data_IF_301352267520
#
_entry.id   IF_301352267520
#
_cell.length_a   1.000
_cell.length_b   1.000
_cell.length_c   1.000
_cell.angle_alpha   90.00
_cell.angle_beta   90.00
_cell.angle_gamma   90.00
#
_symmetry.space_group_name_H-M   'P 1'
#
loop_
_entity.id
_entity.type
_entity.pdbx_description
1 polymer ?
#
# COMPACT_ATOMS: atom_id res chain seq x y z
N UNK A 1 20.76 -8.02 7.66
CA UNK A 1 20.45 -6.81 7.92
C UNK A 1 18.57 -6.71 7.67
N UNK A 2 17.63 -5.99 7.51
CA UNK A 2 17.15 -6.15 7.25
C UNK A 2 16.53 -3.88 7.03
N UNK A 3 16.70 -3.05 6.04
CA UNK A 3 16.76 -1.86 5.88
C UNK A 3 15.36 -1.60 6.11
N UNK A 4 14.51 -0.58 6.94
CA UNK A 4 13.10 -0.28 7.10
C UNK A 4 12.49 -1.00 8.33
N UNK A 5 11.57 -0.15 8.77
CA UNK A 5 10.88 -1.47 10.14
C UNK A 5 9.50 -0.91 9.69
N UNK A 6 8.77 -0.55 8.15
CA UNK A 6 7.74 -0.36 8.04
C UNK A 6 7.20 -1.68 8.13
N UNK A 7 5.98 -1.94 7.23
CA UNK A 7 5.63 -3.72 6.55
C UNK A 7 6.14 -4.12 5.86
N UNK A 8 7.05 -3.77 5.51
CA UNK A 8 8.13 -5.14 3.92
C UNK A 8 9.17 -5.59 4.86
N UNK A 9 9.55 -4.37 5.66
CA UNK A 9 10.54 -4.56 6.42
C UNK A 9 10.22 -5.98 7.77
N UNK A 10 9.31 -5.18 8.30
CA UNK A 10 8.92 -6.26 9.56
C UNK A 10 8.77 -7.78 9.56
N UNK A 11 7.86 -7.71 8.20
CA UNK A 11 6.95 -9.22 7.48
C UNK A 11 8.19 -9.77 6.76
N UNK A 12 9.61 -9.54 6.13
CA UNK A 12 10.41 -10.14 5.19
C UNK A 12 11.29 -10.71 6.91
N UNK A 13 11.73 -9.73 7.91
CA UNK A 13 11.46 -10.21 9.26
C UNK A 13 11.35 -11.27 10.28
N UNK A 14 9.80 -11.17 9.67
CA UNK A 14 9.16 -12.28 10.60
C UNK A 14 9.37 -13.98 9.65
N UNK A 15 9.03 -13.79 8.44
CA UNK A 15 9.45 -14.72 7.39
C UNK A 15 10.77 -15.54 7.29
N UNK A 16 11.84 -14.68 7.50
CA UNK A 16 12.94 -14.84 7.38
C UNK A 16 13.40 -15.89 8.52
N UNK A 17 12.97 -15.78 10.10
CA UNK A 17 13.22 -16.06 11.16
C UNK A 17 12.09 -17.07 10.84
N UNK A 18 10.95 -17.36 10.28
CA UNK A 18 9.92 -18.80 9.79
C UNK A 18 10.81 -19.64 9.44
N UNK A 19 11.78 -19.39 8.41
CA UNK A 19 12.19 -20.30 7.50
C UNK A 19 13.46 -20.51 8.28
N UNK A 20 14.23 -20.14 8.31
CA UNK A 20 16.07 -19.93 9.18
C UNK A 20 15.92 -20.74 10.58
N UNK A 21 14.69 -20.67 11.59
CA UNK A 21 14.99 -20.77 12.54
C UNK A 21 15.16 -19.59 14.01
N UNK A 22 15.02 -19.67 14.89
CA UNK A 22 15.43 -18.88 16.21
C UNK A 22 17.25 -18.11 16.15
N UNK A 23 17.95 -19.08 15.37
CA UNK A 23 19.04 -18.64 15.62
C UNK A 23 19.32 -17.57 14.17
N UNK A 24 18.31 -17.43 13.69
CA UNK A 24 19.22 -16.33 12.84
C UNK A 24 19.27 -14.97 13.44
N UNK A 25 19.96 -14.11 13.42
CA UNK A 25 20.28 -13.10 13.57
C UNK A 25 20.02 -12.20 13.30
N UNK A 26 18.71 -11.20 13.52
CA UNK A 26 18.16 -10.32 12.44
C UNK A 26 18.41 -8.59 12.91
N UNK A 27 19.20 -7.50 12.47
CA UNK A 27 19.24 -6.34 12.67
C UNK A 27 18.52 -5.30 11.85
N UNK A 28 17.40 -4.91 11.92
CA UNK A 28 16.43 -4.08 11.31
C UNK A 28 16.64 -2.75 11.50
N UNK A 29 17.18 -1.62 10.73
CA UNK A 29 17.45 -0.46 10.35
C UNK A 29 16.39 0.47 10.25
N UNK A 30 15.91 0.99 11.30
CA UNK A 30 14.81 2.14 11.11
C UNK A 30 15.24 3.63 11.55
N UNK A 31 15.56 4.50 11.38
CA UNK A 31 15.68 5.95 11.58
C UNK A 31 15.04 6.59 12.24
N UNK A 32 13.24 6.61 11.75
CA UNK A 32 12.19 7.02 12.35
C UNK A 32 11.40 6.16 13.52
N UNK A 33 10.15 5.97 13.42
CA UNK A 33 9.00 4.89 14.20
C UNK A 33 8.91 3.85 13.30
N UNK A 34 8.82 2.68 14.06
CA UNK A 34 8.36 1.21 13.46
C UNK A 34 6.82 1.50 12.95
N UNK A 35 6.59 1.10 11.97
CA UNK A 35 5.17 0.97 10.89
C UNK A 35 5.33 2.03 9.55
N UNK A 36 6.79 2.54 9.78
CA UNK A 36 6.71 3.55 8.02
C UNK A 36 5.28 4.32 7.64
N UNK A 37 4.76 3.99 6.92
CA UNK A 37 3.17 4.76 6.39
C UNK A 37 2.04 4.33 7.33
N UNK A 38 1.85 3.30 8.06
CA UNK A 38 0.64 3.10 8.72
C UNK A 38 1.42 3.89 10.05
N UNK A 39 1.69 4.74 10.33
CA UNK A 39 1.80 5.67 11.15
C UNK A 39 0.33 6.07 11.39
N UNK A 40 0.40 5.99 13.43
CA UNK A 40 -0.77 6.97 13.29
C UNK A 40 -0.67 8.60 14.06
N UNK A 41 -1.44 9.72 13.69
CA UNK A 41 -1.51 10.98 13.70
C UNK A 41 -2.54 10.92 15.88
N UNK A 42 -1.56 11.90 16.26
CA UNK A 42 -2.54 11.83 18.00
C UNK A 42 -3.47 13.60 17.50
N UNK A 43 -4.56 13.61 17.65
CA UNK A 43 -5.64 14.75 17.42
C UNK A 43 -6.35 14.81 18.65
N UNK A 44 -6.35 15.39 19.76
CA UNK A 44 -7.18 15.87 20.86
C UNK A 44 -7.30 13.97 21.73
N UNK A 45 -5.93 14.00 22.13
CA UNK A 45 -5.20 12.60 22.83
C UNK A 45 -6.36 11.49 21.72
N UNK A 46 -6.71 11.74 21.25
CA UNK A 46 -6.77 9.90 20.06
C UNK A 46 -5.82 10.04 18.94
N UNK A 47 -5.38 8.60 18.51
CA UNK A 47 -4.68 8.71 17.83
C UNK A 47 -5.80 7.68 16.80
N UNK A 48 -5.62 8.03 15.52
CA UNK A 48 -5.73 8.26 14.08
C UNK A 48 -4.92 7.89 12.84
N UNK A 49 -5.49 6.77 11.75
CA UNK A 49 -4.29 6.46 11.09
C UNK A 49 -3.69 7.51 9.72
N UNK A 50 -2.58 7.55 9.67
CA UNK A 50 -2.34 9.17 9.04
C UNK A 50 -2.88 8.72 7.44
N UNK A 51 -2.38 7.48 7.04
CA UNK A 51 -2.16 7.10 5.35
C UNK A 51 -2.58 5.25 6.12
N UNK A 52 -3.10 4.50 4.66
CA UNK A 52 -3.55 3.11 4.58
C UNK A 52 -4.75 3.02 5.76
N UNK A 53 -5.51 3.62 6.16
CA UNK A 53 -6.64 3.07 7.18
C UNK A 53 -7.26 1.59 6.44
N UNK A 54 -7.63 1.33 5.54
CA UNK A 54 -8.41 -0.11 5.53
C UNK A 54 -7.32 -1.40 4.83
N UNK A 55 -7.79 -1.92 5.65
CA UNK A 55 -7.08 -3.01 4.59
C UNK A 55 -8.27 -3.96 4.17
N UNK A 56 -7.70 -4.67 2.82
CA UNK A 56 -8.74 -5.65 1.97
C UNK A 56 -8.99 -6.69 2.89
N UNK A 57 -10.36 -7.45 2.50
CA UNK A 57 -10.73 -8.65 2.97
C UNK A 57 -9.66 -10.25 2.76
N UNK A 58 -9.31 -9.63 0.98
CA UNK A 58 -8.58 -10.62 0.10
C UNK A 58 -7.00 -10.33 0.90
N UNK A 59 -6.60 -9.72 1.51
CA UNK A 59 -5.24 -9.97 2.21
C UNK A 59 -5.06 -10.78 3.45
N UNK A 60 -4.51 -11.96 3.00
CA UNK A 60 -4.52 -13.04 4.09
C UNK A 60 -3.13 -12.75 4.38
N UNK A 61 -1.75 -12.49 3.78
CA UNK A 61 -0.89 -12.25 4.99
C UNK A 61 -1.36 -11.40 6.05
N UNK A 62 -1.89 -10.29 5.67
CA UNK A 62 -2.25 -9.56 6.61
C UNK A 62 -3.25 -9.66 8.01
N UNK A 63 -4.51 -10.80 7.81
CA UNK A 63 -5.23 -11.57 8.19
C UNK A 63 -4.14 -12.73 9.38
N UNK A 64 -3.54 -13.32 8.78
CA UNK A 64 -2.75 -13.97 9.41
C UNK A 64 -1.36 -13.16 10.48
N UNK A 65 -1.14 -12.43 10.11
CA UNK A 65 -0.15 -11.62 11.27
C UNK A 65 -1.65 -11.12 12.16
N UNK A 66 -2.62 -10.58 12.12
CA UNK A 66 -3.19 -9.92 12.84
C UNK A 66 -3.44 -11.35 13.99
N UNK A 67 -3.81 -12.39 13.15
CA UNK A 67 -4.09 -13.84 14.49
C UNK A 67 -2.90 -14.25 14.94
N UNK A 68 -1.88 -14.62 14.11
CA UNK A 68 -0.95 -15.14 15.37
C UNK A 68 -0.30 -13.95 16.19
N UNK A 69 -0.61 -12.56 15.78
CA UNK A 69 -0.51 -11.64 16.92
C UNK A 69 -1.31 -11.48 18.18
N UNK A 70 -2.40 -12.20 17.96
CA UNK A 70 -3.73 -12.22 18.96
C UNK A 70 -4.15 -10.30 18.72
N UNK A 71 -4.46 -9.95 18.15
CA UNK A 71 -4.49 -8.49 17.26
C UNK A 71 -6.08 -8.80 17.07
N UNK A 72 -6.62 -7.41 17.21
CA UNK A 72 -8.17 -7.68 17.08
C UNK A 72 -8.83 -6.80 15.80
N UNK A 73 -9.48 -7.07 15.18
CA UNK A 73 -10.28 -5.90 14.00
C UNK A 73 -11.01 -5.09 14.64
N UNK A 74 -10.75 -3.98 14.61
CA UNK A 74 -11.57 -2.47 14.94
C UNK A 74 -12.53 -2.30 14.43
N UNK A 75 -13.79 -2.43 15.54
CA UNK A 75 -15.12 -1.93 15.56
C UNK A 75 -15.44 -1.22 14.04
N UNK A 76 -16.32 -1.91 13.18
CA UNK A 76 -16.59 -0.95 12.32
C UNK A 76 -17.76 -0.07 12.49
N UNK A 77 -17.67 1.32 11.23
CA UNK A 77 -18.44 2.33 11.60
C UNK A 77 -19.14 2.41 10.20
N UNK A 78 -20.22 2.00 10.15
CA UNK A 78 -20.98 2.56 8.61
C UNK A 78 -20.99 4.17 8.90
N UNK A 79 -20.60 4.46 7.26
CA UNK A 79 -20.38 5.69 6.54
C UNK A 79 -20.78 5.71 5.38
N UNK A 80 -21.58 6.72 4.73
CA UNK A 80 -21.43 6.88 3.23
C UNK A 80 -20.95 7.63 2.54
N UNK A 81 -20.76 7.32 1.21
CA UNK A 81 -19.75 7.92 0.27
C UNK A 81 -20.48 8.62 -0.66
N UNK A 82 -19.80 9.40 -1.25
CA UNK A 82 -20.48 10.77 -2.30
C UNK A 82 -19.22 10.53 -3.71
N UNK A 83 -19.12 10.90 -4.48
CA UNK A 83 -18.17 11.33 -5.49
C UNK A 83 -18.99 13.12 -5.67
N UNK A 84 -17.79 13.84 -5.85
CA UNK A 84 -17.56 15.40 -6.10
C UNK A 84 -17.21 15.75 -7.33
N UNK A 85 -17.78 16.26 -8.21
CA UNK A 85 -16.91 16.65 -9.13
C UNK A 85 -16.50 18.46 -9.60
N UNK A 86 -16.85 18.73 -8.25
CA UNK A 86 -15.82 20.32 -8.06
C UNK A 86 -17.38 21.31 -7.95
N UNK A 87 -18.75 20.70 -8.46
CA UNK A 87 -19.72 21.41 -8.55
C UNK A 87 -20.50 21.13 -7.82
N UNK A 88 -21.32 19.84 -8.08
CA UNK A 88 -22.26 18.97 -7.51
C UNK A 88 -21.26 17.49 -7.27
N UNK A 89 -22.38 16.47 -6.82
CA UNK A 89 -22.44 15.34 -6.24
C UNK A 89 -22.87 14.60 -7.32
N UNK A 90 -22.09 13.72 -8.08
CA UNK A 90 -22.66 12.66 -9.51
C UNK A 90 -23.02 11.53 -8.87
N UNK A 91 -22.41 10.69 -7.82
CA UNK A 91 -22.87 9.30 -7.14
C UNK A 91 -22.84 9.99 -5.70
N UNK A 92 -24.20 9.17 -4.91
CA UNK A 92 -24.50 9.70 -3.53
C UNK A 92 -25.01 8.24 -3.42
N UNK A 93 -24.03 8.12 -1.96
CA UNK A 93 -24.13 6.75 -1.62
C UNK A 93 -25.46 6.66 -0.38
N UNK A 94 -26.59 5.75 -0.54
CA UNK A 94 -27.84 5.78 0.36
C UNK A 94 -27.86 4.65 1.02
N UNK A 95 -28.89 4.87 2.45
CA UNK A 95 -28.52 3.30 3.18
C UNK A 95 -29.53 2.08 2.43
N UNK A 96 -30.22 2.28 1.15
CA UNK A 96 -30.57 1.24 0.51
C UNK A 96 -29.96 0.79 -0.80
N UNK A 97 -29.35 -0.45 -0.65
CA UNK A 97 -28.32 -1.09 -1.09
C UNK A 97 -28.99 -1.38 -2.91
N UNK A 98 -30.23 -1.88 -2.34
CA UNK A 98 -30.70 -1.80 -3.92
C UNK A 98 -31.23 -0.56 -5.21
N UNK A 99 -30.91 0.95 -4.02
CA UNK A 99 -31.37 1.58 -4.67
C UNK A 99 -29.57 2.64 -5.20
N UNK A 100 -28.93 1.95 -4.44
CA UNK A 100 -27.63 2.68 -5.23
C UNK A 100 -27.33 1.70 -6.45
N UNK A 101 -27.92 0.06 -5.98
CA UNK A 101 -27.66 -0.65 -7.50
C UNK A 101 -28.37 -0.71 -8.23
N UNK A 102 -29.35 0.45 -8.67
CA UNK A 102 -30.23 0.49 -9.22
C UNK A 102 -29.76 2.10 -9.95
N UNK A 103 -29.19 2.74 -9.39
CA UNK A 103 -28.55 4.50 -9.91
C UNK A 103 -27.38 3.53 -10.72
N UNK A 104 -26.46 3.07 -9.84
CA UNK A 104 -25.59 2.36 -10.93
C UNK A 104 -26.11 1.93 -12.24
N UNK A 105 -26.86 1.03 -12.30
CA UNK A 105 -27.37 0.61 -13.71
C UNK A 105 -27.84 1.23 -14.31
N UNK A 106 -28.86 2.55 -13.78
CA UNK A 106 -29.29 3.62 -14.74
C UNK A 106 -28.37 4.21 -15.17
N UNK A 107 -27.20 4.78 -14.80
CA UNK A 107 -26.65 5.55 -14.79
C UNK A 107 -25.34 5.58 -16.04
N UNK A 108 -24.93 3.93 -15.65
CA UNK A 108 -23.56 3.23 -15.93
C UNK A 108 -24.14 2.09 -17.03
N UNK A 109 -25.25 1.12 -16.92
CA UNK A 109 -25.59 0.31 -17.77
C UNK A 109 -24.78 -1.02 -16.89
N UNK A 110 -24.52 -1.89 -17.69
CA UNK A 110 -23.76 -3.14 -17.37
C UNK A 110 -22.52 -3.14 -17.02
N UNK A 111 -21.38 -1.88 -16.68
CA UNK A 111 -20.17 -0.89 -16.69
C UNK A 111 -19.99 -2.13 -15.18
N UNK A 112 -21.07 -1.58 -13.99
CA UNK A 112 -20.41 -2.07 -12.59
C UNK A 112 -20.36 -3.74 -12.78
N UNK A 113 -21.21 -4.23 -13.15
CA UNK A 113 -21.11 -5.82 -13.38
C UNK A 113 -19.86 -6.60 -14.53
N UNK A 114 -19.50 -5.61 -15.14
CA UNK A 114 -18.39 -6.07 -16.10
C UNK A 114 -16.96 -5.95 -15.20
N UNK A 115 -17.02 -4.37 -14.42
CA UNK A 115 -15.64 -4.56 -13.47
C UNK A 115 -15.58 -5.34 -12.61
N UNK A 116 -17.06 -5.95 -12.15
CA UNK A 116 -17.00 -7.02 -10.84
C UNK A 116 -16.11 -8.20 -11.42
N UNK A 117 -16.69 -8.48 -12.41
CA UNK A 117 -15.87 -10.36 -13.43
C UNK A 117 -14.86 -9.62 -13.23
N UNK A 118 -14.29 -8.36 -13.72
CA UNK A 118 -13.03 -8.51 -14.19
C UNK A 118 -12.00 -8.10 -13.38
N UNK A 119 -12.19 -7.88 -11.91
CA UNK A 119 -12.06 -7.97 -10.75
C UNK A 119 -11.27 -8.90 -10.35
N UNK A 120 -12.69 -10.07 -10.12
CA UNK A 120 -12.62 -11.14 -9.35
C UNK A 120 -12.09 -11.88 -10.41
N UNK A 121 -11.74 -11.82 -11.29
CA UNK A 121 -10.79 -12.65 -12.86
C UNK A 121 -9.54 -12.24 -12.33
N UNK A 122 -9.26 -10.81 -12.04
CA UNK A 122 -7.82 -10.73 -11.71
C UNK A 122 -7.29 -11.45 -10.51
N UNK A 123 -8.56 -11.20 -9.40
CA UNK A 123 -8.26 -11.24 -8.16
C UNK A 123 -8.08 -13.03 -8.07
N UNK A 124 -8.52 -13.86 -8.76
CA UNK A 124 -8.65 -15.00 -8.61
C UNK A 124 -7.57 -16.42 -8.83
N UNK A 125 -6.53 -15.03 -9.95
CA UNK A 125 -5.64 -15.26 -10.09
C UNK A 125 -4.38 -14.92 -9.38
N UNK A 126 -4.56 -13.80 -9.14
CA UNK A 126 -3.56 -13.60 -7.90
C UNK A 126 -3.26 -14.11 -6.38
N UNK A 127 -4.52 -14.89 -6.44
CA UNK A 127 -4.73 -15.83 -4.88
C UNK A 127 -3.60 -17.12 -5.10
N UNK A 128 -3.54 -17.58 -6.23
CA UNK A 128 -2.35 -18.74 -6.69
C UNK A 128 -1.07 -18.47 -5.98
N UNK A 129 -0.79 -16.93 -5.80
CA UNK A 129 0.01 -17.11 -4.97
C UNK A 129 0.43 -17.79 -3.88
N UNK A 130 -0.20 -17.65 -2.56
CA UNK A 130 -0.09 -17.99 -1.12
C UNK A 130 0.01 -19.62 -1.43
N UNK A 131 -0.63 -20.24 -2.33
CA UNK A 131 -0.23 -21.80 -2.73
C UNK A 131 1.27 -21.95 -2.86
N UNK A 132 1.41 -20.84 -3.96
CA UNK A 132 2.93 -21.30 -4.23
C UNK A 132 3.72 -20.93 -3.06
N UNK A 133 3.48 -19.91 -2.29
CA UNK A 133 4.26 -19.24 -1.00
C UNK A 133 4.02 -20.89 0.10
N UNK A 134 2.94 -21.16 -0.20
CA UNK A 134 2.78 -22.36 1.35
C UNK A 134 3.60 -23.48 0.92
N UNK A 135 4.05 -23.78 -0.70
CA UNK A 135 4.83 -24.77 -1.03
C UNK A 135 6.33 -24.33 -1.63
N UNK A 136 6.69 -23.24 -0.53
CA UNK A 136 8.19 -22.96 -0.56
C UNK A 136 8.52 -22.22 -2.24
N UNK A 137 7.82 -21.93 -3.26
CA UNK A 137 8.06 -21.49 -4.09
C UNK A 137 8.62 -19.96 -4.42
N UNK A 138 9.77 -19.19 -4.97
CA UNK A 138 9.87 -18.21 -4.94
C UNK A 138 9.91 -17.75 -6.52
N UNK A 139 9.87 -16.39 -6.63
CA UNK A 139 10.31 -15.56 -7.67
C UNK A 139 11.44 -14.90 -8.04
N UNK A 140 12.48 -14.75 -9.05
CA UNK A 140 13.80 -14.08 -8.78
C UNK A 140 13.22 -12.27 -9.74
N UNK A 141 11.92 -12.42 -10.36
CA UNK A 141 11.75 -11.01 -10.80
C UNK A 141 10.25 -10.81 -10.34
N UNK A 142 9.72 -9.70 -10.31
CA UNK A 142 8.47 -9.28 -10.56
C UNK A 142 7.86 -10.02 -11.56
N UNK A 143 8.55 -9.48 -13.01
CA UNK A 143 7.92 -10.24 -14.06
C UNK A 143 7.48 -11.90 -14.07
N UNK A 144 8.70 -12.88 -13.63
CA UNK A 144 8.57 -13.84 -13.30
C UNK A 144 7.14 -14.34 -12.11
N UNK A 145 7.43 -13.18 -11.50
CA UNK A 145 6.13 -13.63 -10.54
C UNK A 145 4.55 -13.07 -10.81
N UNK A 146 4.63 -12.36 -11.87
CA UNK A 146 3.35 -12.07 -12.35
C UNK A 146 2.74 -12.92 -13.40
N UNK A 147 4.15 -13.49 -14.39
CA UNK A 147 3.75 -14.71 -15.40
C UNK A 147 3.02 -15.61 -14.51
N UNK A 148 3.73 -16.31 -14.15
CA UNK A 148 3.26 -17.15 -12.76
C UNK A 148 1.98 -17.45 -12.07
N UNK A 149 1.46 -16.14 -12.19
CA UNK A 149 -0.15 -16.43 -11.62
C UNK A 149 -0.98 -15.66 -12.72
N UNK A 150 -0.45 -15.40 -13.66
CA UNK A 150 -1.51 -14.79 -14.52
C UNK A 150 -1.04 -15.09 -15.98
N UNK A 151 0.25 -15.32 -16.64
CA UNK A 151 0.41 -15.51 -17.75
C UNK A 151 1.11 -13.75 -17.87
N UNK A 152 1.49 -13.81 -19.37
CA UNK A 152 1.16 -12.85 -20.21
C UNK A 152 0.53 -11.38 -20.12
N UNK A 153 -1.20 -11.99 -19.90
CA UNK A 153 -1.73 -10.98 -19.12
C UNK A 153 -1.10 -10.33 -18.15
N UNK A 154 -0.70 -10.63 -17.37
CA UNK A 154 -0.85 -9.92 -15.75
C UNK A 154 0.71 -9.17 -16.08
N UNK A 155 1.62 -9.47 -16.89
CA UNK A 155 2.54 -8.88 -16.98
C UNK A 155 2.19 -7.44 -18.21
N UNK A 156 1.39 -7.75 -19.14
CA UNK A 156 0.62 -6.64 -19.82
C UNK A 156 0.04 -5.74 -19.09
N UNK A 157 -0.62 -6.25 -18.07
CA UNK A 157 -1.60 -5.22 -17.62
C UNK A 157 -0.54 -4.38 -16.50
N UNK A 158 1.00 -4.15 -16.37
CA UNK A 158 1.12 -3.56 -16.06
C UNK A 158 2.28 -2.49 -17.06
N UNK A 159 1.92 -2.49 -18.29
CA UNK A 159 2.16 -1.64 -19.85
C UNK A 159 0.97 -0.80 -19.92
N UNK A 160 0.25 -1.77 -19.43
CA UNK A 160 -1.31 -0.98 -19.91
C UNK A 160 -2.27 -0.21 -19.30
N UNK A 161 -3.16 1.14 -19.48
CA UNK A 161 -3.36 1.59 -18.01
C UNK A 161 -4.87 1.10 -18.12
N UNK A 162 -5.18 1.50 -16.29
CA UNK A 162 -6.62 0.55 -15.93
C UNK A 162 -7.59 0.89 -17.05
N UNK A 163 -7.61 2.39 -17.33
CA UNK A 163 -8.26 2.99 -18.53
C UNK A 163 -8.75 2.05 -19.36
N UNK A 164 -7.97 1.77 -20.69
CA UNK A 164 -7.54 0.74 -21.44
C UNK A 164 -8.23 -0.50 -21.40
N UNK A 165 -7.38 -1.26 -20.16
CA UNK A 165 -7.77 -2.69 -19.81
C UNK A 165 -9.92 -2.45 -19.47
N UNK A 166 -10.11 -1.33 -18.88
CA UNK A 166 -11.43 -1.50 -18.51
C UNK A 166 -12.54 -1.30 -19.48
N UNK A 167 -11.97 -0.09 -20.66
CA UNK A 167 -12.76 -0.08 -21.82
C UNK A 167 -13.06 -1.50 -23.24
N UNK A 168 -11.54 -1.80 -22.88
CA UNK A 168 -11.71 -3.07 -23.80
C UNK A 168 -12.71 -3.82 -23.62
N UNK A 169 -13.04 -4.36 -22.08
CA UNK A 169 -13.80 -5.39 -21.48
C UNK A 169 -15.48 -4.69 -21.22
N UNK A 170 -15.42 -3.60 -22.39
CA UNK A 170 -16.78 -2.93 -22.55
C UNK A 170 -17.54 -1.98 -21.16
N UNK A 171 -16.44 -1.42 -20.21
CA UNK A 171 -17.07 -0.88 -19.10
C UNK A 171 -17.00 0.62 -20.00
N UNK A 172 -17.92 1.47 -19.61
CA UNK A 172 -17.90 2.63 -20.54
C UNK A 172 -17.20 3.89 -19.81
N UNK A 173 -17.12 4.64 -20.76
CA UNK A 173 -16.10 6.14 -20.30
C UNK A 173 -16.46 6.64 -19.73
N UNK A 174 -17.81 6.90 -19.30
CA UNK A 174 -18.20 7.55 -18.42
C UNK A 174 -18.27 7.09 -17.06
N UNK A 175 -18.34 5.53 -17.05
CA UNK A 175 -17.89 5.25 -15.26
C UNK A 175 -16.82 4.91 -15.22
N UNK A 176 -15.82 5.05 -16.10
CA UNK A 176 -13.93 5.36 -16.23
C UNK A 176 -14.04 6.42 -15.68
N UNK A 177 -14.20 7.54 -15.69
CA UNK A 177 -14.49 8.89 -15.48
C UNK A 177 -14.43 9.42 -14.29
N UNK A 178 -16.24 9.06 -13.89
CA UNK A 178 -16.87 9.33 -12.58
C UNK A 178 -16.64 8.50 -11.19
N UNK A 179 -16.50 7.10 -11.67
CA UNK A 179 -16.13 5.96 -10.40
C UNK A 179 -14.83 5.38 -10.32
N UNK A 180 -13.92 5.25 -11.68
CA UNK A 180 -12.80 4.24 -11.70
C UNK A 180 -11.95 5.24 -11.42
N UNK A 181 -11.89 6.55 -11.76
CA UNK A 181 -10.88 7.54 -11.63
C UNK A 181 -10.75 8.79 -10.41
N UNK A 182 -12.11 8.41 -9.48
CA UNK A 182 -12.34 8.73 -8.12
C UNK A 182 -12.09 7.66 -7.12
N UNK A 183 -11.86 6.53 -7.64
CA UNK A 183 -11.48 5.22 -6.39
C UNK A 183 -10.08 5.50 -6.41
N UNK A 184 -9.04 5.85 -7.68
CA UNK A 184 -7.85 5.81 -7.81
C UNK A 184 -7.37 6.94 -7.28
N UNK A 185 -7.76 8.18 -7.75
CA UNK A 185 -7.64 9.72 -6.82
C UNK A 185 -7.17 9.37 -5.63
N UNK A 186 -8.44 8.79 -4.89
CA UNK A 186 -8.61 8.36 -3.19
C UNK A 186 -7.76 7.39 -2.96
N UNK A 187 -7.22 6.17 -4.05
CA UNK A 187 -6.19 5.47 -3.15
C UNK A 187 -4.83 5.98 -3.64
N UNK A 188 -4.52 6.58 -4.79
CA UNK A 188 -3.06 6.66 -5.04
C UNK A 188 -3.03 8.16 -5.29
N UNK A 189 -3.70 8.56 -5.36
CA UNK A 189 -3.82 10.06 -6.23
C UNK A 189 -3.35 10.50 -7.55
N UNK A 190 -3.92 9.26 -8.39
CA UNK A 190 -3.42 9.72 -9.99
C UNK A 190 -4.70 9.25 -10.20
N UNK A 191 -4.67 9.88 -11.56
CA UNK A 191 -5.32 9.41 -13.34
C UNK A 191 -5.74 7.94 -13.11
N UNK A 192 -6.62 7.61 -14.03
CA UNK A 192 -6.82 6.22 -14.57
C UNK A 192 -6.19 6.01 -15.45
N UNK A 193 -4.56 6.28 -15.98
CA UNK A 193 -3.41 6.23 -16.58
C UNK A 193 -2.18 5.30 -15.69
N UNK A 194 -2.62 4.74 -14.33
CA UNK A 194 -2.05 3.47 -13.83
C UNK A 194 -1.98 2.68 -14.50
N UNK A 195 -1.57 1.54 -13.83
CA UNK A 195 -1.41 -0.01 -14.81
C UNK A 195 -2.71 -0.61 -14.59
N UNK A 196 -2.90 -1.18 -15.33
CA UNK A 196 -3.65 -2.26 -15.67
C UNK A 196 -4.36 -2.88 -13.93
N UNK A 197 -2.98 -3.40 -13.72
CA UNK A 197 -2.88 -4.67 -12.27
C UNK A 197 -2.83 -3.74 -11.25
N UNK A 198 -2.14 -2.48 -11.02
CA UNK A 198 -2.36 -1.86 -9.63
C UNK A 198 -4.19 -1.20 -9.67
N UNK A 199 -4.28 -0.77 -10.97
CA UNK A 199 -5.55 -0.71 -10.95
C UNK A 199 -6.84 -1.29 -9.98
N UNK A 200 -6.37 -2.79 -10.73
CA UNK A 200 -7.37 -3.99 -10.47
C UNK A 200 -7.33 -4.32 -9.14
N UNK A 201 -6.14 -4.28 -8.18
CA UNK A 201 -5.79 -4.22 -6.91
C UNK A 201 -6.50 -3.22 -6.11
N UNK A 202 -6.12 -2.43 -6.52
CA UNK A 202 -7.01 -0.66 -5.86
C UNK A 202 -8.57 -0.99 -5.80
N UNK A 203 -9.08 -1.55 -7.11
CA UNK A 203 -10.64 -1.53 -7.14
C UNK A 203 -11.24 -2.58 -6.32
N UNK A 204 -10.15 -4.04 -6.53
CA UNK A 204 -10.73 -4.81 -5.73
C UNK A 204 -10.96 -4.11 -4.40
N UNK A 205 -10.40 -3.50 -3.12
CA UNK A 205 -10.47 -2.99 -2.41
C UNK A 205 -11.15 -1.91 -2.00
N UNK A 206 -12.17 -1.47 -3.48
CA UNK A 206 -13.13 -0.48 -3.19
C UNK A 206 -14.90 -1.40 -2.72
N UNK A 207 -14.45 -2.69 -3.43
CA UNK A 207 -15.67 -2.94 -4.05
C UNK A 207 -16.12 -4.50 -2.55
N UNK A 208 -14.74 -4.82 -1.66
CA UNK A 208 -14.71 -5.79 -1.04
C UNK A 208 -14.95 -5.03 0.39
N UNK A 209 -15.16 -6.04 1.28
CA UNK A 209 -15.19 -5.86 3.09
C UNK A 209 -13.80 -5.12 3.12
N UNK A 210 -13.85 -4.00 3.69
CA UNK A 210 -12.32 -3.20 4.57
C UNK A 210 -12.41 -3.63 6.40
N UNK A 211 -11.18 -3.98 6.35
CA UNK A 211 -10.87 -3.93 7.99
C UNK A 211 -9.78 -2.66 8.72
N UNK A 212 -9.55 -2.42 9.83
CA UNK A 212 -8.21 -2.06 10.11
C UNK A 212 -8.10 -2.61 11.92
N UNK A 213 -6.83 -2.68 12.42
CA UNK A 213 -6.51 -3.01 13.23
C UNK A 213 -6.97 -2.13 14.54
N UNK A 214 -7.73 -2.54 15.85
CA UNK A 214 -7.69 -1.93 17.18
C UNK A 214 -6.62 -1.75 17.84
N UNK A 215 -6.44 -0.37 17.65
CA UNK A 215 -4.70 0.59 18.18
C UNK A 215 -4.25 0.87 17.19
N UNK A 216 -4.04 0.85 15.65
CA UNK A 216 -3.75 0.77 14.55
C UNK A 216 -2.86 -0.41 13.90
N UNK A 217 -3.20 -0.30 12.54
CA UNK A 217 -2.00 -1.00 11.87
C UNK A 217 -0.51 -0.94 12.41
N UNK A 218 -0.06 -0.12 12.39
CA UNK A 218 1.43 -0.33 12.80
C UNK A 218 1.65 -1.35 14.05
N UNK A 219 0.62 -1.24 14.82
CA UNK A 219 0.62 -2.85 15.55
C UNK A 219 1.42 -4.15 15.55
N UNK A 220 0.36 -4.16 13.83
CA UNK A 220 1.54 -5.68 12.95
C UNK A 220 2.55 -5.27 12.87
N UNK A 221 3.16 -4.28 12.48
CA UNK A 221 5.11 -3.85 11.94
C UNK A 221 5.34 -4.40 13.44
N UNK A 222 4.92 -3.52 14.57
CA UNK A 222 5.71 -3.34 15.74
C UNK A 222 6.06 -5.29 16.49
N UNK A 223 4.60 -5.86 16.22
CA UNK A 223 4.21 -7.22 16.29
C UNK A 223 5.04 -8.20 16.42
N UNK A 224 5.09 -8.04 14.76
CA UNK A 224 6.09 -9.07 13.84
C UNK A 224 7.30 -9.00 14.23
N UNK A 225 8.12 -7.81 14.68
CA UNK A 225 9.58 -7.58 14.82
C UNK A 225 9.79 -7.97 16.30
N UNK A 226 8.76 -7.93 17.59
CA UNK A 226 9.27 -7.80 18.38
C UNK A 226 8.93 -10.23 18.81
N UNK A 227 7.98 -10.56 17.85
CA UNK A 227 7.89 -12.13 17.87
C UNK A 227 9.10 -12.56 17.51
N UNK A 228 9.82 -11.58 16.55
CA UNK A 228 11.16 -11.83 15.80
C UNK A 228 12.38 -12.12 16.96
N UNK A 229 12.47 -11.40 18.06
CA UNK A 229 13.19 -10.70 18.58
C UNK A 229 14.17 -9.80 17.98
N UNK A 230 13.68 -9.56 16.58
CA UNK A 230 14.51 -8.35 15.88
C UNK A 230 14.90 -7.29 17.19
N UNK A 231 16.27 -7.12 16.34
CA UNK A 231 17.46 -5.86 17.13
C UNK A 231 16.91 -5.02 15.95
N UNK A 232 16.31 -3.74 16.59
CA UNK A 232 15.67 -3.05 15.89
C UNK A 232 17.15 -1.54 16.39
N UNK A 233 17.88 -1.13 15.05
CA UNK A 233 19.00 -0.13 15.32
C UNK A 233 18.18 1.15 14.57
N UNK A 234 18.30 2.32 15.54
CA UNK A 234 17.74 3.81 15.17
C UNK A 234 18.56 4.08 14.36
N UNK A 235 18.86 3.51 13.12
CA UNK A 235 19.83 4.63 11.95
C UNK A 235 19.35 4.87 11.04
N UNK A 236 19.48 5.60 9.87
CA UNK A 236 19.80 5.94 8.49
C UNK A 236 20.60 4.85 8.01
N UNK A 237 20.44 3.71 7.44
CA UNK A 237 21.43 3.45 6.15
C UNK A 237 21.27 4.39 5.32
N UNK A 238 22.70 4.79 4.93
CA UNK A 238 23.13 5.20 3.66
C UNK A 238 24.02 4.77 2.44
N UNK A 239 23.88 3.56 2.72
CA UNK A 239 24.88 2.57 1.01
C UNK A 239 25.15 1.05 1.48
N UNK A 240 25.57 0.16 0.73
CA UNK A 240 25.65 -0.94 0.97
C UNK A 240 27.05 -0.99 0.53
N UNK A 241 28.07 -1.89 0.80
CA UNK A 241 29.50 -2.08 -0.02
C UNK A 241 29.70 -3.71 -0.02
N UNK A 242 29.99 -4.24 -1.47
CA UNK A 242 30.23 -5.33 -1.16
C UNK A 242 31.69 -6.02 -0.84
N UNK A 243 32.14 -6.95 -0.13
CA UNK A 243 33.11 -7.29 0.06
C UNK A 243 33.27 -8.47 -0.35
N UNK A 244 34.12 -9.42 -0.47
CA UNK A 244 34.52 -11.18 -0.66
C UNK A 244 35.75 -11.23 0.12
N UNK A 245 35.26 -11.82 0.92
CA UNK A 245 35.99 -13.00 2.07
C UNK A 245 35.90 -14.22 1.64
N UNK A 246 36.76 -14.89 1.98
CA UNK A 246 37.00 -16.49 1.59
C UNK A 246 35.59 -16.83 0.51
N UNK A 247 35.89 -16.36 -0.54
CA UNK A 247 34.58 -16.86 -1.73
C UNK A 247 33.61 -16.91 -1.15
N UNK A 248 33.07 -15.84 -0.35
CA UNK A 248 32.09 -15.93 0.34
C UNK A 248 31.72 -14.16 0.21
N UNK A 249 30.37 -13.60 -0.61
CA UNK A 249 29.89 -12.34 -0.37
C UNK A 249 29.26 -11.58 1.06
N UNK A 250 29.98 -11.08 1.39
CA UNK A 250 29.80 -10.17 2.81
C UNK A 250 29.46 -8.95 2.27
N UNK A 251 27.90 -8.06 2.96
CA UNK A 251 27.71 -7.08 2.62
C UNK A 251 27.72 -6.26 3.94
N UNK A 252 28.65 -4.93 3.61
CA UNK A 252 28.49 -3.95 4.98
C UNK A 252 27.90 -2.66 4.39
N UNK A 253 27.05 -2.49 5.46
CA UNK A 253 26.08 -1.90 5.59
C UNK A 253 26.63 -0.40 6.52
N UNK A 254 26.40 0.50 5.38
CA UNK A 254 26.74 1.86 6.07
C UNK A 254 25.78 2.63 6.75
N UNK A 255 25.77 3.38 7.91
CA UNK A 255 24.70 3.71 8.42
C UNK A 255 25.33 5.29 9.27
N UNK A 256 24.37 5.69 9.76
CA UNK A 256 24.06 7.16 10.45
C UNK A 256 23.31 7.17 11.77
N UNK A 257 23.48 6.64 12.93
CA UNK A 257 22.78 7.08 13.85
C UNK A 257 23.59 7.91 14.29
N UNK A 258 22.16 7.93 16.24
CA UNK A 258 22.51 9.15 17.09
C UNK A 258 23.96 9.16 17.41
N UNK A 259 24.96 7.85 17.71
CA UNK A 259 26.41 8.29 17.56
C UNK A 259 27.19 8.52 16.65
N UNK A 260 27.05 8.90 15.49
CA UNK A 260 27.32 9.48 13.86
C UNK A 260 27.58 7.87 13.41
N UNK A 261 28.38 7.91 12.21
CA UNK A 261 28.27 7.21 11.30
C UNK A 261 28.90 5.73 11.57
N UNK A 262 28.39 4.51 11.75
CA UNK A 262 28.84 2.76 11.61
C UNK A 262 28.48 2.42 10.12
N UNK A 263 28.97 1.52 10.54
CA UNK A 263 29.18 -0.20 9.75
C UNK A 263 28.62 -1.13 10.30
N UNK A 264 28.17 -2.35 9.77
CA UNK A 264 28.10 -3.64 10.12
C UNK A 264 28.13 -4.92 8.72
N UNK A 265 28.67 -5.80 9.29
CA UNK A 265 28.49 -6.81 8.34
C UNK A 265 27.70 -7.85 8.21
N UNK A 266 27.20 -8.34 6.83
CA UNK A 266 26.38 -9.16 7.26
C UNK A 266 26.08 -10.04 5.68
N UNK A 267 25.51 -11.49 6.25
CA UNK A 267 25.60 -12.51 5.26
C UNK A 267 24.29 -12.25 3.86
N UNK A 268 23.13 -11.48 4.09
CA UNK A 268 21.97 -10.84 3.44
C UNK A 268 21.96 -10.10 4.01
N UNK A 269 21.31 -8.75 3.09
CA UNK A 269 20.53 -7.42 2.93
C UNK A 269 19.45 -7.43 2.49
N UNK A 270 18.36 -6.94 2.76
CA UNK A 270 16.92 -6.92 2.49
C UNK A 270 16.67 -5.53 2.25
N UNK A 271 16.53 -4.62 1.18
CA UNK A 271 16.22 -3.21 1.13
C UNK A 271 15.02 -2.96 0.60
N UNK A 272 14.12 -2.65 2.32
CA UNK A 272 13.22 -2.22 1.60
C UNK A 272 12.29 -0.64 1.92
N UNK A 273 13.41 0.14 1.92
CA UNK A 273 12.83 1.66 1.67
C UNK A 273 13.43 1.48 0.30
N UNK A 274 12.59 2.95 -0.96
CA UNK A 274 13.13 3.05 -2.02
C UNK A 274 14.34 3.30 -2.18
N UNK A 275 14.59 2.75 -3.54
CA UNK A 275 16.04 3.17 -3.47
C UNK A 275 15.92 4.07 -4.38
N UNK A 276 15.26 4.56 -5.12
CA UNK A 276 14.95 5.82 -6.48
C UNK A 276 15.98 7.32 -5.45
N UNK A 277 16.81 7.80 -6.76
CA UNK A 277 17.31 8.77 -6.31
C UNK A 277 16.39 10.36 -5.87
N UNK A 278 15.15 10.67 -5.93
CA UNK A 278 14.18 11.30 -5.89
C UNK A 278 13.72 10.71 -4.03
N UNK A 279 13.88 9.74 -3.86
CA UNK A 279 13.51 9.54 -1.87
C UNK A 279 14.68 8.95 -1.25
N UNK A 280 15.87 8.63 -1.90
CA UNK A 280 17.22 8.56 -1.28
C UNK A 280 18.35 8.39 -1.86
N UNK A 281 19.50 9.32 -1.19
CA UNK A 281 20.87 9.18 -1.53
C UNK A 281 21.25 8.02 -1.19
N UNK A 282 20.95 6.52 -1.63
CA UNK A 282 21.51 5.56 -1.24
C UNK A 282 22.66 4.98 -2.20
N UNK A 283 23.82 4.79 -1.68
CA UNK A 283 25.14 4.32 -2.26
C UNK A 283 24.99 2.52 -2.63
N UNK A 284 25.69 2.38 -3.93
CA UNK A 284 26.29 0.58 -3.60
C UNK A 284 27.13 0.83 -4.18
N UNK A 285 28.78 0.42 -3.53
CA UNK A 285 30.04 0.00 -3.31
C UNK A 285 30.63 -0.86 -3.44
N UNK A 286 31.56 -1.50 -4.91
CA UNK A 286 32.17 -2.18 -5.08
C UNK A 286 31.13 -3.63 -5.33
N UNK A 287 30.69 -3.51 -6.54
CA UNK A 287 29.67 -4.12 -7.39
C UNK A 287 30.09 -4.57 -8.63
N UNK A 288 30.19 -5.54 -8.80
CA UNK A 288 30.92 -5.98 -10.83
C UNK A 288 29.55 -6.80 -11.21
N UNK A 289 28.90 -6.25 -12.32
CA UNK A 289 28.65 -5.28 -12.69
C UNK A 289 27.94 -4.19 -11.50
N UNK A 290 28.65 -2.58 -12.05
CA UNK A 290 27.45 -1.77 -10.60
C UNK A 290 26.26 -1.70 -10.53
N UNK A 291 25.74 -1.60 -9.27
CA UNK A 291 24.24 -1.96 -9.02
C UNK A 291 24.08 -0.43 -10.00
N UNK A 292 23.19 -0.40 -11.08
CA UNK A 292 22.76 0.94 -11.64
C UNK A 292 21.49 1.45 -10.87
N UNK A 293 21.46 3.01 -11.19
CA UNK A 293 20.03 3.72 -10.75
C UNK A 293 19.02 2.98 -11.10
N UNK A 294 18.20 3.44 -9.88
CA UNK A 294 16.26 2.70 -10.27
C UNK A 294 15.53 3.97 -10.67
N UNK A 295 15.62 4.32 -12.22
CA UNK A 295 15.45 5.48 -12.97
C UNK A 295 13.27 5.57 -12.09
N UNK A 296 12.78 6.49 -12.37
CA UNK A 296 11.28 6.83 -11.90
C UNK A 296 11.17 7.94 -10.84
N UNK A 297 10.10 8.80 -10.87
CA UNK A 297 9.75 9.30 -9.74
C UNK A 297 8.64 8.84 -8.70
N UNK A 298 8.46 9.03 -7.45
CA UNK A 298 7.39 9.27 -6.88
C UNK A 298 7.24 10.25 -7.25
N UNK A 299 5.42 10.30 -6.57
CA UNK A 299 4.61 11.62 -6.34
C UNK A 299 4.35 11.87 -4.89
N UNK A 300 4.14 13.03 -4.52
CA UNK A 300 3.71 13.17 -3.19
C UNK A 300 2.54 13.12 -3.35
N UNK A 301 2.27 12.10 -1.71
CA UNK A 301 0.63 12.27 -1.16
C UNK A 301 0.75 13.31 -0.05
N UNK A 302 0.35 14.05 0.48
CA UNK A 302 -0.46 14.79 1.63
C UNK A 302 -1.65 14.59 2.04
N UNK A 303 -1.43 14.13 3.55
CA UNK A 303 -2.36 13.89 4.38
C UNK A 303 -2.47 14.78 5.18
N UNK A 304 -3.49 15.63 5.06
CA UNK A 304 -4.00 16.63 6.29
C UNK A 304 -5.15 16.46 7.31
N UNK A 305 -5.08 15.99 8.41
CA UNK A 305 -5.75 15.41 9.04
C UNK A 305 -6.09 17.02 10.00
N UNK A 306 -7.59 17.25 10.05
CA UNK A 306 -8.02 18.56 10.67
C UNK A 306 -9.04 18.43 11.56
N UNK A 307 -8.57 18.92 12.58
CA UNK A 307 -9.99 18.80 13.81
C UNK A 307 -10.89 19.78 14.07
N UNK A 308 -11.77 20.36 13.30
CA UNK A 308 -12.99 21.16 12.99
C UNK A 308 -14.43 21.04 12.27
N UNK A 309 -15.04 21.81 12.19
CA UNK A 309 -16.40 22.25 11.82
C UNK A 309 -16.38 21.92 10.01
N UNK A 310 -16.83 21.00 9.74
CA UNK A 310 -16.96 21.24 7.86
C UNK A 310 -17.74 21.79 7.00
N UNK A 311 -17.55 22.81 6.26
CA UNK A 311 -18.59 23.75 5.66
C UNK A 311 -19.30 23.00 4.23
N UNK A 312 -20.04 22.57 4.56
CA UNK A 312 -21.39 20.94 4.32
C UNK A 312 -22.06 22.58 3.21
N UNK A 313 -21.33 23.59 3.04
CA UNK A 313 -22.27 24.45 1.91
C UNK A 313 -21.58 24.44 0.69
N UNK A 314 -19.96 24.51 1.08
CA UNK A 314 -19.39 24.01 -0.56
C UNK A 314 -19.67 22.95 -1.28
N UNK A 315 -20.32 21.66 -0.44
CA UNK A 315 -20.81 20.34 -0.89
C UNK A 315 -22.53 20.60 -1.55
N UNK A 316 -22.69 22.08 -1.52
CA UNK A 316 -24.22 22.27 -1.68
C UNK A 316 -25.34 21.86 -0.80
N UNK A 317 -24.62 21.28 0.44
CA UNK A 317 -25.70 21.52 1.81
C UNK A 317 -25.72 22.78 2.43
N UNK A 318 -26.18 23.58 2.46
CA UNK A 318 -26.59 24.75 3.45
C UNK A 318 -27.10 24.48 4.80
N UNK A 319 -27.87 23.61 5.20
CA UNK A 319 -28.16 23.40 6.78
C UNK A 319 -27.14 21.81 6.45
N UNK A 320 -26.19 22.03 7.58
CA UNK A 320 -25.24 20.44 7.62
C UNK A 320 -25.90 19.76 8.26
N UNK A 321 -27.22 19.76 8.42
CA UNK A 321 -28.09 18.70 9.23
C UNK A 321 -28.32 17.76 8.25
N UNK A 322 -28.45 17.80 7.37
CA UNK A 322 -28.81 16.77 5.88
C UNK A 322 -27.24 16.57 5.05
N UNK A 323 -26.26 16.60 5.30
CA UNK A 323 -25.35 16.45 4.86
C UNK A 323 -24.58 15.18 5.62
N UNK A 324 -24.72 13.83 4.74
CA UNK A 324 -25.06 12.68 5.60
C UNK A 324 -23.71 11.65 5.29
N UNK A 325 -22.51 12.42 4.67
CA UNK A 325 -21.44 11.65 3.92
C UNK A 325 -20.54 11.50 5.09
N UNK A 326 -19.56 10.77 5.23
CA UNK A 326 -18.60 10.15 6.00
C UNK A 326 -17.08 10.25 4.79
N UNK A 327 -17.28 9.97 3.68
CA UNK A 327 -16.41 10.32 2.55
C UNK A 327 -16.78 10.83 1.03
N UNK A 328 -15.98 11.81 0.94
CA UNK A 328 -16.20 12.39 -0.61
C UNK A 328 -15.09 12.06 -1.14
N UNK A 329 -14.94 11.34 -2.23
CA UNK A 329 -14.05 11.12 -3.25
C UNK A 329 -14.56 12.57 -4.56
N UNK A 330 -13.20 12.45 -5.41
CA UNK A 330 -13.57 13.73 -6.51
C UNK A 330 -13.07 12.97 -7.69
N UNK A 331 -13.67 13.31 -8.75
CA UNK A 331 -13.42 13.01 -9.82
C UNK A 331 -12.20 13.32 -10.27
N UNK A 332 -11.78 13.83 -12.21
CA UNK A 332 -10.36 14.11 -12.13
C UNK A 332 -10.87 15.38 -12.67
N UNK A 333 -11.19 16.33 -11.86
CA UNK A 333 -11.17 17.81 -12.23
C UNK A 333 -10.06 18.71 -12.13
N UNK A 334 -9.77 19.10 -13.06
CA UNK A 334 -8.55 20.29 -12.76
C UNK A 334 -8.50 21.01 -11.48
N UNK A 335 -9.53 22.02 -11.51
CA UNK A 335 -10.08 23.02 -10.78
C UNK A 335 -10.14 22.25 -8.89
N UNK A 336 -10.25 20.80 -8.64
CA UNK A 336 -10.27 20.68 -7.76
C UNK A 336 -8.58 20.02 -6.50
N UNK A 337 -8.45 20.65 -6.05
CA UNK A 337 -7.37 21.10 -5.00
C UNK A 337 -7.28 19.57 -3.82
N UNK A 338 -8.25 18.68 -3.65
CA UNK A 338 -7.97 17.69 -2.94
C UNK A 338 -8.67 16.46 -3.80
N UNK A 339 -7.76 15.30 -3.60
CA UNK A 339 -8.28 13.80 -3.81
C UNK A 339 -9.78 13.07 -3.56
N UNK A 340 -9.62 13.13 -2.15
CA UNK A 340 -10.56 12.78 -1.14
C UNK A 340 -10.54 12.78 0.08
N UNK A 341 -11.63 13.04 0.98
CA UNK A 341 -12.10 14.05 2.39
C UNK A 341 -12.92 13.01 3.39
N UNK A 342 -12.35 12.46 4.54
CA UNK A 342 -12.91 11.61 5.02
C UNK A 342 -13.23 11.77 6.51
N UNK A 343 -14.16 11.41 7.28
CA UNK A 343 -14.70 11.77 8.52
C UNK A 343 -14.24 10.11 9.27
N UNK A 344 -12.90 10.75 9.90
CA UNK A 344 -12.21 9.34 9.89
C UNK A 344 -12.29 9.32 11.55
N UNK A 345 -12.29 7.84 11.69
CA UNK A 345 -12.80 7.18 13.26
C UNK A 345 -11.08 6.69 13.96
N UNK A 346 -11.22 6.78 15.27
CA UNK A 346 -9.92 6.70 16.16
C UNK A 346 -9.41 5.03 16.23
N UNK A 347 -8.52 4.98 16.01
CA UNK A 347 -8.29 3.25 15.54
C UNK A 347 -7.95 2.81 17.13
N UNK A 348 -8.97 2.97 18.28
CA UNK A 348 -9.45 2.20 18.87
C UNK A 348 -11.26 3.00 19.60
N UNK A 349 -12.06 2.13 19.17
CA UNK A 349 -13.38 2.49 18.83
C UNK A 349 -14.43 2.16 20.06
N UNK A 350 -15.08 3.39 21.29
CA UNK A 350 -15.72 2.90 22.05
C UNK A 350 -16.91 2.03 21.53
N UNK A 351 -17.95 1.31 22.24
CA UNK A 351 -19.28 1.25 21.92
C UNK A 351 -20.43 2.23 21.79
N UNK A 352 -20.03 3.65 22.49
CA UNK A 352 -20.65 4.66 22.40
C UNK A 352 -20.24 5.48 21.35
N UNK A 353 -18.95 5.24 20.69
CA UNK A 353 -18.63 6.06 19.78
C UNK A 353 -19.78 6.18 18.53
N UNK A 354 -19.93 7.62 17.62
CA UNK A 354 -20.40 8.13 16.64
C UNK A 354 -20.11 8.53 15.96
N UNK A 355 -20.13 8.48 14.59
CA UNK A 355 -19.46 9.87 13.94
C UNK A 355 -20.01 10.80 14.30
N UNK A 356 -19.55 12.20 13.90
CA UNK A 356 -19.77 13.49 14.37
C UNK A 356 -20.58 14.00 13.36
N UNK A 357 -21.69 14.47 13.25
CA UNK A 357 -22.26 15.39 12.09
C UNK A 357 -21.64 16.71 11.73
N UNK A 358 -21.53 17.33 10.83
CA UNK A 358 -20.87 18.55 10.36
C UNK A 358 -21.27 19.87 11.39
N UNK A 359 -22.41 20.00 12.14
CA UNK A 359 -22.61 20.79 13.17
C UNK A 359 -21.82 20.55 14.11
N UNK A 360 -21.44 19.33 14.44
CA UNK A 360 -20.15 19.28 15.98
C UNK A 360 -18.50 19.09 15.45
N UNK A 361 -17.23 19.48 16.01
CA UNK A 361 -16.12 19.32 15.60
C UNK A 361 -15.71 18.12 15.50
N UNK A 362 -15.19 17.28 14.36
CA UNK A 362 -15.49 16.15 13.68
C UNK A 362 -13.61 16.44 13.28
N UNK A 363 -12.88 15.36 13.48
CA UNK A 363 -11.65 14.72 12.36
C UNK A 363 -11.99 14.09 11.28
N UNK A 364 -11.00 15.20 9.88
CA UNK A 364 -11.50 15.08 8.70
C UNK A 364 -9.95 14.53 8.41
N UNK A 365 -9.51 13.74 7.34
CA UNK A 365 -8.52 13.59 6.43
C UNK A 365 -8.88 14.13 5.58
N UNK A 366 -7.80 14.93 5.04
CA UNK A 366 -8.55 15.38 3.25
C UNK A 366 -6.41 14.88 3.02
N UNK A 367 -6.57 14.27 1.66
CA UNK A 367 -5.84 14.07 0.74
C UNK A 367 -5.86 15.06 -0.70
N UNK A 368 -4.66 15.13 -0.37
CA UNK A 368 -4.03 16.39 -1.72
C UNK A 368 -2.66 16.19 -2.16
N UNK A 369 -1.93 16.83 -3.15
CA UNK A 369 -0.75 16.98 -4.04
C UNK A 369 -0.17 17.62 -3.17
N UNK A 370 -0.40 18.42 -2.78
CA UNK A 370 0.26 19.36 -1.85
C UNK A 370 -0.56 19.73 -0.72
N UNK A 371 0.20 20.34 0.72
CA UNK A 371 -0.25 21.06 1.59
C UNK A 371 -1.26 22.01 1.31
N UNK A 372 -2.01 21.55 2.24
CA UNK A 372 -3.80 22.54 2.11
C UNK A 372 -2.87 23.94 2.35
N UNK A 373 -3.58 24.98 1.58
CA UNK A 373 -3.26 26.39 2.21
C UNK A 373 -4.42 27.04 3.07
N UNK A 374 -4.35 28.08 3.76
CA UNK A 374 -5.47 28.99 4.55
C UNK A 374 -6.64 29.12 3.97
N UNK A 375 -6.54 29.22 2.51
CA UNK A 375 -7.44 29.45 1.55
C UNK A 375 -8.71 28.14 1.32
N UNK A 376 -8.05 27.31 0.80
CA UNK A 376 -8.07 25.58 0.67
C UNK A 376 -8.99 24.74 1.96
N UNK A 377 -7.86 25.40 3.26
CA UNK A 377 -9.11 25.61 4.57
C UNK A 377 -9.59 26.07 4.64
N UNK A 378 -10.17 27.30 5.09
CA UNK A 378 -11.40 27.96 4.67
C UNK A 378 -12.10 27.70 3.97
N UNK A 379 -12.16 27.13 2.71
CA UNK A 379 -12.84 26.02 1.70
C UNK A 379 -13.63 25.28 2.40
N UNK A 380 -12.78 24.12 2.96
CA UNK A 380 -13.41 22.94 3.24
C UNK A 380 -14.06 23.08 4.85
N UNK A 381 -13.56 24.00 5.06
CA UNK A 381 -13.98 23.93 7.00
C UNK A 381 -14.21 25.75 7.26
N UNK A 382 -15.44 25.56 8.09
CA UNK A 382 -15.85 26.95 8.46
C UNK A 382 -14.94 27.43 9.48
N UNK A 383 -14.71 26.75 10.33
CA UNK A 383 -13.29 27.04 11.78
C UNK A 383 -13.09 25.35 11.58
N UNK A 384 -11.62 25.71 12.11
CA UNK A 384 -10.93 24.13 12.84
C UNK A 384 -9.91 24.33 13.80
N UNK A 385 -9.53 23.44 14.49
CA UNK A 385 -8.58 23.71 15.95
C UNK A 385 -7.08 23.85 15.69
N UNK A 386 -6.74 22.41 14.58
CA UNK A 386 -5.57 21.94 14.43
C UNK A 386 -5.78 20.96 13.13
N UNK A 387 -4.13 21.37 11.87
CA UNK A 387 -4.47 20.75 11.05
C UNK A 387 -2.97 20.06 11.16
N UNK A 388 -3.16 18.72 11.34
CA UNK A 388 -1.66 18.27 11.30
C UNK A 388 -1.95 17.36 9.52
N UNK A 389 0.10 18.05 9.31
CA UNK A 389 -0.07 17.63 7.74
C UNK A 389 1.21 16.32 8.05
N UNK A 390 0.58 14.99 6.92
CA UNK A 390 2.00 14.25 6.53
C UNK A 390 2.10 14.26 5.60
N UNK A 391 3.47 14.35 5.20
CA UNK A 391 3.63 14.18 3.36
C UNK A 391 4.53 12.85 3.31
N UNK A 392 3.91 12.25 2.32
CA UNK A 392 4.71 10.75 1.82
C UNK A 392 4.68 11.01 0.36
N UNK A 393 6.42 10.37 -0.03
CA UNK A 393 6.44 10.04 -1.52
C UNK A 393 5.80 8.87 -1.55
N UNK A 394 4.72 8.47 -1.51
CA UNK A 394 3.84 7.25 -1.08
C UNK A 394 4.04 6.59 -2.53
N UNK A 395 3.80 6.97 -3.56
CA UNK A 395 3.10 6.14 -4.86
C UNK A 395 4.37 6.11 -6.44
N UNK A 396 5.04 5.09 -6.85
CA UNK A 396 5.79 5.45 -8.24
C UNK A 396 4.45 6.29 -8.90
N UNK A 397 4.77 6.93 -9.65
CA UNK A 397 4.45 7.69 -10.36
C UNK A 397 4.96 6.86 -11.85
N UNK A 398 3.46 6.09 -12.32
CA UNK A 398 3.61 4.65 -13.12
C UNK A 398 3.89 5.33 -14.17
N UNK A 399 3.55 6.62 -14.65
CA UNK A 399 3.73 6.54 -16.34
C UNK A 399 5.36 6.95 -16.57
N UNK A 400 5.71 7.24 -15.57
CA UNK A 400 6.87 7.63 -15.91
C UNK A 400 8.61 6.58 -16.36
N UNK A 401 8.02 4.99 -16.10
CA UNK A 401 8.77 4.19 -16.56
C UNK A 401 8.48 2.53 -17.09
N UNK A 402 8.65 2.24 -18.01
CA UNK A 402 7.97 0.70 -18.97
C UNK A 402 9.16 -0.79 -17.99
N UNK A 403 10.00 -0.41 -17.45
CA UNK A 403 10.42 -1.74 -16.82
C UNK A 403 9.69 -1.70 -14.80
N UNK A 404 9.95 -3.03 -14.44
CA UNK A 404 9.88 -3.31 -13.57
C UNK A 404 11.45 -3.20 -12.31
N UNK A 405 11.33 -2.78 -11.59
CA UNK A 405 12.55 -2.75 -10.57
C UNK A 405 13.02 -4.13 -10.32
N UNK A 406 14.30 -4.65 -10.56
CA UNK A 406 14.57 -6.25 -10.17
C UNK A 406 14.10 -6.60 -8.49
N UNK A 407 13.86 -7.20 -8.23
CA UNK A 407 13.94 -8.25 -6.74
C UNK A 407 15.47 -8.36 -6.34
N UNK A 408 16.53 -8.92 -7.31
CA UNK A 408 17.63 -9.52 -6.43
C UNK A 408 18.49 -7.94 -7.33
N UNK A 409 19.40 -7.93 -6.32
CA UNK A 409 20.21 -7.06 -6.92
C UNK A 409 21.67 -7.36 -6.62
N UNK A 410 21.90 -8.38 -5.64
CA UNK A 410 23.38 -9.37 -6.01
C UNK A 410 22.76 -10.58 -5.59
N UNK A 411 23.66 -11.93 -5.17
CA UNK A 411 23.22 -13.29 -4.88
C UNK A 411 22.63 -12.91 -3.39
N UNK A 412 22.66 -12.28 -2.29
CA UNK A 412 22.14 -12.25 -0.82
C UNK A 412 22.00 -10.98 -0.79
N UNK A 413 21.84 -9.67 -1.97
CA UNK A 413 21.12 -8.44 -1.98
C UNK A 413 19.93 -8.27 -2.34
N UNK A 414 18.62 -8.01 -1.65
CA UNK A 414 17.49 -7.94 -2.17
C UNK A 414 16.45 -7.02 -2.03
N UNK A 415 15.90 -6.28 -3.17
CA UNK A 415 15.14 -4.96 -3.31
C UNK A 415 13.66 -5.48 -2.94
N UNK A 416 13.00 -5.45 -1.93
CA UNK A 416 11.55 -5.58 -1.74
C UNK A 416 10.87 -4.50 -2.26
N UNK A 417 11.14 -3.05 -2.57
CA UNK A 417 10.12 -2.24 -2.27
C UNK A 417 9.80 -1.62 -3.86
N UNK A 418 11.11 -2.59 -4.81
CA UNK A 418 10.49 -2.50 -6.35
C UNK A 418 9.30 -3.26 -6.97
N UNK A 419 8.68 -4.33 -5.54
CA UNK A 419 6.89 -4.08 -6.14
C UNK A 419 5.77 -3.50 -5.85
N UNK A 420 6.26 -2.27 -5.21
CA UNK A 420 5.51 -0.95 -5.55
C UNK A 420 5.07 -0.49 -6.84
N UNK A 421 5.87 -0.77 -7.87
CA UNK A 421 6.11 -0.33 -9.41
C UNK A 421 4.56 -1.47 -9.66
N UNK A 422 4.43 -2.56 -9.23
CA UNK A 422 3.05 -3.12 -9.60
C UNK A 422 2.07 -3.03 -9.04
N UNK A 423 2.09 -2.66 -7.91
CA UNK A 423 1.00 -2.22 -7.34
C UNK A 423 1.33 -2.12 -5.66
N UNK A 424 1.17 -0.71 -5.24
CA UNK A 424 1.09 -0.46 -3.82
C UNK A 424 0.23 -0.93 -2.71
N UNK A 425 0.29 -1.85 -2.32
CA UNK A 425 -1.08 -2.13 -1.46
C UNK A 425 -0.08 -2.96 0.13
N UNK A 426 -0.44 -2.97 1.55
CA UNK A 426 -0.13 -3.84 2.26
C UNK A 426 0.30 -5.05 1.64
N UNK A 427 -0.78 -5.85 0.99
CA UNK A 427 -0.97 -7.17 0.51
C UNK A 427 0.00 -7.41 -0.01
N UNK A 428 0.11 -6.67 -1.38
CA UNK A 428 1.36 -6.78 -2.12
C UNK A 428 2.88 -6.79 -1.76
N UNK A 429 3.00 -5.92 -0.49
CA UNK A 429 4.28 -6.03 0.04
C UNK A 429 4.78 -7.04 1.23
N UNK A 430 3.58 -7.50 1.89
CA UNK A 430 3.50 -8.81 2.70
C UNK A 430 4.11 -9.99 1.39
N UNK A 431 3.31 -9.72 0.42
CA UNK A 431 3.44 -11.00 -0.61
C UNK A 431 5.03 -10.92 -1.10
N UNK A 432 5.11 -9.58 -1.43
CA UNK A 432 6.95 -9.39 -1.86
C UNK A 432 7.85 -9.61 -0.42
N UNK A 433 7.86 -9.56 0.76
CA UNK A 433 8.13 -10.16 1.73
C UNK A 433 8.40 -11.46 1.84
N UNK A 434 7.36 -12.06 1.81
CA UNK A 434 7.88 -13.57 1.98
C UNK A 434 7.83 -14.59 0.78
N UNK A 435 7.85 -13.52 -0.60
CA UNK A 435 8.81 -13.93 -1.86
C UNK A 435 10.38 -13.25 -1.32
N UNK A 436 10.94 -12.61 -0.88
CA UNK A 436 12.48 -12.30 -0.84
C UNK A 436 12.97 -13.38 0.49
N UNK A 437 12.06 -13.93 1.46
CA UNK A 437 12.54 -14.59 2.18
C UNK A 437 12.69 -16.47 2.29
N UNK A 438 11.98 -16.97 0.97
CA UNK A 438 11.56 -17.79 0.64
C UNK A 438 13.01 -17.91 -0.47
N UNK A 439 12.84 -16.92 -1.44
CA UNK A 439 14.10 -16.50 -2.12
C UNK A 439 15.67 -16.77 -1.93
N UNK A 440 15.69 -16.06 -0.60
CA UNK A 440 16.72 -15.99 -0.10
C UNK A 440 16.99 -17.45 1.12
N UNK A 441 16.20 -18.01 1.31
CA UNK A 441 16.04 -19.47 2.04
C UNK A 441 16.45 -20.03 0.68
N UNK A 442 15.60 -20.49 -0.05
CA UNK A 442 16.35 -21.36 -1.52
C UNK A 442 17.43 -21.52 -1.56
N UNK A 443 17.88 -19.92 -2.31
CA UNK A 443 19.48 -19.93 -2.40
C UNK A 443 20.87 -20.22 -1.35
N UNK A 444 20.30 -20.51 -0.24
CA UNK A 444 21.09 -20.23 0.91
C UNK A 444 21.26 -22.06 1.06
N UNK A 445 19.86 -23.05 0.98
CA UNK A 445 19.85 -24.18 0.72
C UNK A 445 20.55 -25.14 -0.50
N UNK A 446 20.35 -23.64 -1.58
CA UNK A 446 21.14 -24.21 -2.96
C UNK A 446 20.11 -25.52 -3.46
N UNK A 447 18.26 -24.78 -3.02
CA UNK A 447 16.82 -25.43 -3.92
C UNK A 447 16.53 -24.84 -4.90
N UNK A 448 17.28 -24.66 -5.82
CA UNK A 448 17.12 -23.63 -7.04
C UNK A 448 15.70 -24.18 -7.92
N UNK A 449 15.14 -25.70 -7.38
CA UNK A 449 13.98 -26.08 -8.40
C UNK A 449 12.80 -25.60 -7.95
N UNK A 450 12.82 -24.58 -6.79
CA UNK A 450 11.61 -23.96 -5.97
C UNK A 450 12.11 -22.51 -7.10
N UNK A 451 12.96 -22.11 -7.67
CA UNK A 451 12.96 -20.78 -7.77
C UNK A 451 12.86 -20.73 -9.16
N UNK A 452 11.61 -19.95 -9.92
CA UNK A 452 11.10 -19.26 -11.07
C UNK A 452 10.61 -20.70 -11.86
N UNK A 453 10.05 -21.55 -10.97
CA UNK A 453 9.62 -22.71 -11.66
C UNK A 453 8.15 -22.60 -12.55
N UNK A 454 8.30 -23.25 -13.55
CA UNK A 454 7.62 -23.01 -14.56
C UNK A 454 6.57 -24.56 -14.22
N UNK A 455 5.22 -23.71 -15.28
CA UNK A 455 4.46 -24.89 -14.67
C UNK A 455 3.34 -25.20 -13.64
N UNK A 456 4.13 -23.89 -12.30
CA UNK A 456 3.32 -24.02 -11.07
C UNK A 456 1.80 -25.12 -11.04
N UNK A 457 0.73 -23.90 -11.60
CA UNK A 457 -0.27 -23.99 -11.69
C UNK A 457 -0.68 -25.88 -12.20
N UNK A 458 -0.33 -26.64 -12.82
CA UNK A 458 -0.24 -27.76 -12.99
C UNK A 458 0.36 -28.84 -12.22
N UNK A 459 1.87 -28.51 -11.54
CA UNK A 459 2.42 -29.21 -10.50
C UNK A 459 2.05 -29.26 -9.16
N UNK A 460 1.23 -28.04 -8.66
CA UNK A 460 0.89 -28.02 -7.56
C UNK A 460 -0.68 -28.53 -7.24
N UNK A 461 -1.20 -28.49 -8.96
CA UNK A 461 -2.44 -29.39 -9.15
C UNK A 461 -1.96 -31.22 -8.77
N UNK A 462 -1.02 -31.64 -9.06
CA UNK A 462 -0.72 -33.00 -9.34
C UNK A 462 -0.05 -33.52 -7.51
N UNK A 463 0.71 -32.58 -7.06
CA UNK A 463 1.22 -32.71 -5.57
C UNK A 463 0.09 -32.48 -4.42
N UNK A 464 -0.82 -32.04 -4.98
CA UNK A 464 -2.62 -32.71 -4.20
C UNK A 464 -2.94 -33.58 -4.58
#
# INVERSE_FOLDING_TARGET
AVVGAGLGGSAVAYFLQQHFGPQVQLDVYEPAGVGGRLATVTVNKQQYESSGASIHALSLHMQDFVKILGLKHRREVAGKSAIFSGEHFILEETDWYLLNLFRLWWHYGISFLRLQMWVEEVMEKFMRIYKYQAHGYAFSSLEELLHSLGGDAFVNMTQRSVAESLLEVGVTQRFVDDVIAAVLRSSYGQSVLVPAFAGAMSLAGAQGSTWAVEGGNKLVCSGLLKLTKANIIPARVMGISLHSSEGRSLYEVHYEGTEGQGSAFYDMVVVTTPLHPSRSNFTFKNFEPPISDFPGAFQPSVTSVVHGYLNSSYFGFPDPKLFPFASILTTDTPELFFNAMDNICPVNISAAFRRKQPQEAAVWRVLSQQPLDKQQLKTLFRSYYSVQVTEWQAYPRYDATKSLPPIVLHENLFYLSGVEWVASSMEMTAVAAKNVALLAYNRWNRDLEKIDQKDLMHKVKTEL
#
